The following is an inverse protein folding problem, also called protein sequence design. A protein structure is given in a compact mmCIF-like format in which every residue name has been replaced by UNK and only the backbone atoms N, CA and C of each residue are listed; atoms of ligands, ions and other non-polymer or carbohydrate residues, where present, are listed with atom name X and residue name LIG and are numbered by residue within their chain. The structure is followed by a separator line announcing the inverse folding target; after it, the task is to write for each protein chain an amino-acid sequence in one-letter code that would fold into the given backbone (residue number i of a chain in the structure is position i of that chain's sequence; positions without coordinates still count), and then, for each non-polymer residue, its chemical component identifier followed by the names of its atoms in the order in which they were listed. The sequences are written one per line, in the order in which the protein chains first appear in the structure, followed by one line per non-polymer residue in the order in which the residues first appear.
data_IF_569329381898
#
_entry.id   IF_569329381898
#
_cell.length_a   1.000
_cell.length_b   1.000
_cell.length_c   1.000
_cell.angle_alpha   90.00
_cell.angle_beta   90.00
_cell.angle_gamma   90.00
#
_symmetry.space_group_name_H-M   'P 1'
#
loop_
_entity.id
_entity.type
_entity.pdbx_description
1 polymer ?
#
# COMPACT_ATOMS: atom_id res chain seq x y z
N UNK A 1 20.08 8.07 -14.01
CA UNK A 1 19.92 6.69 -13.91
C UNK A 1 18.29 6.44 -14.29
N UNK A 2 18.12 5.82 -15.59
CA UNK A 2 17.41 4.88 -15.84
C UNK A 2 16.99 3.77 -15.75
N UNK A 3 15.67 3.55 -14.92
CA UNK A 3 15.86 1.89 -13.81
C UNK A 3 15.22 1.25 -14.59
N UNK A 4 16.13 -0.15 -14.96
CA UNK A 4 15.37 -1.19 -15.79
C UNK A 4 13.85 -1.07 -15.52
N UNK A 5 13.18 -1.50 -16.56
CA UNK A 5 11.62 -1.37 -16.25
C UNK A 5 11.40 -2.50 -17.08
N UNK A 6 11.73 -4.05 -16.98
CA UNK A 6 10.82 -5.19 -17.22
C UNK A 6 9.57 -5.68 -16.52
N UNK A 7 8.60 -6.20 -17.30
CA UNK A 7 7.12 -7.00 -16.22
C UNK A 7 7.70 -7.61 -15.03
N UNK A 8 8.67 -7.80 -14.73
CA UNK A 8 9.30 -8.70 -13.60
C UNK A 8 10.04 -7.85 -12.42
N UNK A 9 10.10 -6.78 -12.79
CA UNK A 9 10.85 -5.48 -11.91
C UNK A 9 9.52 -4.95 -10.75
N UNK A 10 8.07 -5.18 -11.63
CA UNK A 10 6.92 -4.88 -10.73
C UNK A 10 6.19 -5.70 -10.52
N UNK A 11 6.33 -4.95 -8.71
CA UNK A 11 5.08 -5.83 -7.97
C UNK A 11 3.70 -5.16 -7.96
N UNK A 12 2.97 -5.96 -8.64
CA UNK A 12 1.51 -5.35 -8.54
C UNK A 12 0.27 -6.01 -7.20
N UNK A 13 0.23 -4.32 -6.52
CA UNK A 13 -0.58 -4.94 -5.66
C UNK A 13 -2.51 -4.36 -5.61
N UNK A 14 -3.48 -4.83 -4.87
CA UNK A 14 -4.35 -3.83 -4.79
C UNK A 14 -4.97 -3.23 -3.43
N UNK A 15 -5.08 -1.78 -3.74
CA UNK A 15 -5.42 -0.62 -3.11
C UNK A 15 -5.98 -0.87 -1.56
N UNK A 16 -5.45 -0.90 -0.68
CA UNK A 16 -5.90 -1.39 0.69
C UNK A 16 -7.57 -1.48 0.94
N UNK A 17 -7.96 -0.52 0.54
CA UNK A 17 -10.01 0.11 0.47
C UNK A 17 -10.28 -1.34 -0.40
N UNK A 18 -9.76 -1.48 -1.55
CA UNK A 18 -10.52 -2.13 -2.02
C UNK A 18 -10.42 -3.38 -2.09
N UNK A 19 -8.99 -4.20 -1.15
CA UNK A 19 -8.66 -5.76 -1.16
C UNK A 19 -9.55 -6.69 -0.49
N UNK A 20 -10.46 -5.96 0.42
CA UNK A 20 -11.22 -7.02 1.14
C UNK A 20 -12.98 -7.26 -0.11
N UNK A 21 -13.14 -6.51 -0.71
CA UNK A 21 -13.82 -6.74 -1.97
C UNK A 21 -13.96 -7.77 -2.90
N UNK A 22 -12.01 -8.35 -2.99
CA UNK A 22 -12.20 -9.28 -4.10
C UNK A 22 -12.11 -10.55 -3.28
N UNK A 23 -11.43 -11.84 -4.26
CA UNK A 23 -11.40 -13.33 -4.08
C UNK A 23 -10.49 -13.30 -3.11
N UNK A 24 -11.25 -14.56 -1.77
CA UNK A 24 -9.60 -14.43 -0.75
C UNK A 24 -8.48 -15.02 -1.05
N UNK A 25 -8.22 -15.32 -2.03
CA UNK A 25 -6.97 -15.55 -2.73
C UNK A 25 -6.17 -14.55 -3.23
N UNK A 26 -6.67 -13.22 -3.21
CA UNK A 26 -6.50 -12.21 -3.47
C UNK A 26 -5.94 -11.37 -2.00
N UNK A 27 -6.43 -11.61 -1.00
CA UNK A 27 -5.92 -11.06 0.11
C UNK A 27 -4.54 -11.30 0.57
N UNK A 28 -4.14 -12.18 0.47
CA UNK A 28 -2.60 -12.19 0.66
C UNK A 28 -1.71 -11.61 -0.57
N UNK A 29 -1.72 -12.23 -1.07
CA UNK A 29 -1.04 -12.21 -2.73
C UNK A 29 -1.08 -10.42 -2.96
N UNK A 30 -1.79 -9.98 -3.09
CA UNK A 30 -2.32 -8.44 -3.44
C UNK A 30 -2.10 -7.71 -2.20
N UNK A 31 -1.33 -8.00 -1.00
CA UNK A 31 -1.81 -6.85 0.06
C UNK A 31 -0.57 -6.28 0.20
N UNK A 32 -0.51 -5.02 0.72
CA UNK A 32 0.50 -3.71 0.83
C UNK A 32 0.87 -4.01 2.13
N UNK A 33 0.36 -4.59 3.06
CA UNK A 33 0.73 -5.48 4.36
C UNK A 33 1.56 -6.51 4.43
N UNK A 34 1.57 -7.27 3.96
CA UNK A 34 1.89 -8.40 3.49
C UNK A 34 3.49 -8.67 2.08
N UNK A 35 3.85 -7.07 1.86
CA UNK A 35 4.58 -7.30 0.82
C UNK A 35 6.22 -6.14 1.20
N UNK A 36 6.97 -6.98 1.15
CA UNK A 36 8.40 -6.19 1.95
C UNK A 36 8.32 -4.65 1.06
N UNK A 37 8.63 -3.50 1.89
CA UNK A 37 9.60 -2.60 1.36
C UNK A 37 8.60 -1.33 0.78
N UNK A 38 7.36 -1.66 1.19
CA UNK A 38 6.69 -0.93 0.61
C UNK A 38 5.81 0.07 1.86
N UNK A 39 6.06 0.12 2.81
CA UNK A 39 5.99 0.48 4.07
C UNK A 39 4.43 1.17 4.63
N UNK A 40 4.29 1.78 5.40
CA UNK A 40 2.55 1.60 5.74
C UNK A 40 1.98 2.99 4.82
N UNK A 41 1.39 1.89 3.81
CA UNK A 41 0.86 2.80 2.34
C UNK A 41 -0.55 2.45 2.27
N UNK A 42 -1.51 3.33 2.31
CA UNK A 42 -2.88 3.32 1.97
C UNK A 42 -3.37 2.66 0.86
N UNK A 43 -2.92 3.75 -0.59
CA UNK A 43 -2.67 3.23 -1.45
C UNK A 43 -3.81 4.19 -2.53
N UNK A 44 -3.97 4.88 -1.84
CA UNK A 44 -5.71 5.67 -2.21
C UNK A 44 -5.13 6.87 -2.96
N UNK A 45 -4.14 7.35 -3.18
CA UNK A 45 -4.00 7.97 -3.95
C UNK A 45 -4.25 8.46 -5.46
N UNK A 46 -4.72 7.75 -6.17
CA UNK A 46 -6.10 7.18 -7.49
C UNK A 46 -7.38 8.05 -7.29
N UNK A 47 -8.22 7.34 -5.71
CA UNK A 47 -9.40 7.84 -5.48
C UNK A 47 -9.46 9.06 -4.70
N UNK A 48 -8.22 9.72 -3.77
CA UNK A 48 -8.23 10.67 -3.17
C UNK A 48 -8.22 12.32 -4.48
N UNK A 49 -7.73 11.92 -5.74
CA UNK A 49 -7.73 12.48 -7.09
C UNK A 49 -9.63 13.26 -7.31
N UNK A 50 -10.49 11.89 -6.91
CA UNK A 50 -11.80 12.03 -7.18
C UNK A 50 -12.39 13.01 -6.65
N UNK A 51 -11.87 12.88 -4.87
CA UNK A 51 -12.68 13.97 -3.90
C UNK A 51 -12.52 15.68 -4.44
N UNK A 52 -11.48 15.33 -5.25
CA UNK A 52 -11.09 17.15 -5.57
C UNK A 52 -11.79 17.36 -6.86
N UNK A 53 -12.09 16.19 -7.84
CA UNK A 53 -12.65 16.80 -8.79
C UNK A 53 -14.08 16.75 -8.93
N UNK A 54 -14.60 16.13 -7.18
CA UNK A 54 -15.86 16.07 -6.98
C UNK A 54 -16.45 17.43 -6.78
N UNK A 55 -15.73 18.17 -6.58
CA UNK A 55 -15.96 19.36 -6.15
C UNK A 55 -16.00 20.75 -7.27
N UNK A 56 -15.34 20.38 -8.47
CA UNK A 56 -15.80 21.07 -9.88
C UNK A 56 -16.83 20.27 -10.49
N UNK A 57 -17.12 19.32 -9.90
CA UNK A 57 -18.19 18.52 -10.96
C UNK A 57 -20.17 19.33 -10.94
N UNK A 58 -19.98 20.06 -9.61
CA UNK A 58 -21.17 20.97 -10.18
C UNK A 58 -20.78 22.43 -11.10
N UNK A 59 -20.04 22.58 -11.40
CA UNK A 59 -19.25 24.23 -12.13
C UNK A 59 -19.11 23.55 -13.59
N UNK A 60 -18.77 22.30 -13.54
CA UNK A 60 -18.42 21.75 -15.21
C UNK A 60 -19.86 21.64 -15.74
N UNK A 61 -21.06 20.97 -15.12
CA UNK A 61 -22.63 20.94 -15.70
C UNK A 61 -22.74 22.04 -16.46
N UNK A 62 -22.08 22.98 -16.59
CA UNK A 62 -22.98 24.52 -16.95
C UNK A 62 -22.04 24.73 -18.33
N UNK A 63 -21.09 24.21 -17.94
CA UNK A 63 -19.61 24.45 -19.21
C UNK A 63 -20.13 23.84 -20.62
N UNK A 64 -19.67 25.03 -21.52
CA UNK A 64 -19.39 24.44 -23.15
C UNK A 64 -18.54 22.99 -22.96
N UNK A 65 -18.85 22.09 -23.91
CA UNK A 65 -17.35 20.85 -24.06
C UNK A 65 -15.95 21.61 -24.02
N UNK A 66 -15.66 23.00 -24.87
CA UNK A 66 -14.43 22.97 -24.77
C UNK A 66 -13.75 23.61 -23.25
N UNK A 67 -14.83 24.27 -22.44
CA UNK A 67 -14.40 25.27 -21.27
C UNK A 67 -14.45 23.69 -20.55
N UNK A 68 -15.07 23.05 -20.34
CA UNK A 68 -14.96 21.85 -19.49
C UNK A 68 -14.01 21.08 -19.73
N UNK A 69 -13.34 20.67 -21.08
CA UNK A 69 -11.93 19.70 -21.27
C UNK A 69 -10.91 20.70 -20.12
N UNK A 70 -10.89 22.28 -21.05
CA UNK A 70 -9.87 23.10 -20.35
C UNK A 70 -9.91 23.68 -18.68
N UNK A 71 -10.53 23.46 -18.71
CA UNK A 71 -11.22 23.69 -17.09
C UNK A 71 -10.72 22.35 -16.00
N UNK A 72 -10.97 21.26 -17.34
CA UNK A 72 -10.39 19.76 -16.27
C UNK A 72 -8.89 19.29 -16.34
N UNK A 73 -8.20 19.74 -17.48
CA UNK A 73 -7.12 19.95 -17.46
C UNK A 73 -6.15 20.63 -16.57
N UNK A 74 -6.87 22.07 -16.36
CA UNK A 74 -5.95 22.85 -15.43
C UNK A 74 -6.13 22.40 -14.43
N UNK A 75 -7.28 22.10 -14.09
CA UNK A 75 -7.10 21.37 -12.32
C UNK A 75 -5.80 20.10 -11.89
N UNK A 76 -6.47 19.51 -13.11
CA UNK A 76 -5.67 17.90 -12.98
C UNK A 76 -4.40 18.73 -12.78
N UNK A 77 -4.18 19.53 -14.34
CA UNK A 77 -2.22 20.24 -14.52
C UNK A 77 -1.95 20.69 -12.48
N UNK A 78 -2.48 21.33 -12.07
CA UNK A 78 -2.64 22.21 -11.37
C UNK A 78 -2.21 21.29 -9.91
N UNK A 79 -3.06 20.00 -9.59
CA UNK A 79 -3.13 19.05 -8.65
C UNK A 79 -1.88 18.41 -8.38
N UNK A 80 -1.07 18.44 -9.96
CA UNK A 80 0.08 16.99 -10.37
C UNK A 80 1.58 18.38 -10.12
N UNK A 81 1.42 19.36 -10.43
CA UNK A 81 2.18 20.59 -10.15
C UNK A 81 2.55 20.00 -8.53
N UNK A 82 1.30 20.72 -7.27
CA UNK A 82 1.25 20.81 -6.45
C UNK A 82 1.90 19.61 -5.71
N UNK A 83 1.57 17.97 -6.38
CA UNK A 83 1.65 16.89 -5.70
C UNK A 83 3.75 17.03 -5.61
N UNK A 84 4.15 16.99 -7.44
CA UNK A 84 5.57 17.65 -7.30
C UNK A 84 6.03 18.45 -6.42
N UNK A 85 5.99 19.66 -6.58
CA UNK A 85 6.57 20.44 -5.19
C UNK A 85 6.59 20.54 -3.87
N UNK A 86 4.96 19.86 -3.50
CA UNK A 86 4.74 19.64 -2.46
C UNK A 86 5.89 18.16 -1.58
N UNK A 87 6.40 16.92 -2.57
CA UNK A 87 6.52 15.69 -2.14
C UNK A 87 7.65 15.99 -1.27
N UNK A 88 8.92 16.84 -1.30
CA UNK A 88 10.32 16.69 -0.59
C UNK A 88 9.31 16.70 0.99
N UNK A 89 8.87 18.49 1.05
CA UNK A 89 8.19 18.54 2.50
C UNK A 89 6.90 17.01 2.77
N UNK A 90 6.58 16.89 1.88
CA UNK A 90 5.35 15.71 2.63
C UNK A 90 6.10 14.30 3.14
N UNK A 91 7.05 13.95 2.28
CA UNK A 91 8.61 13.36 2.54
C UNK A 91 9.20 13.04 3.77
N UNK A 92 9.44 14.65 3.86
CA UNK A 92 10.33 14.49 5.36
C UNK A 92 9.34 14.78 6.71
N UNK A 93 7.73 15.07 6.59
CA UNK A 93 6.94 14.87 7.17
C UNK A 93 6.81 13.57 7.87
N UNK A 94 6.94 12.52 6.29
CA UNK A 94 6.48 11.17 6.80
C UNK A 94 7.77 10.60 7.54
N UNK A 95 8.52 10.67 7.24
CA UNK A 95 9.86 10.28 7.78
C UNK A 95 9.65 10.71 9.39
N UNK A 96 10.19 11.82 9.89
CA UNK A 96 9.81 12.20 10.99
C UNK A 96 8.73 11.86 11.95
N UNK A 97 7.76 11.03 11.07
CA UNK A 97 6.64 10.30 12.21
C UNK A 97 7.53 8.57 12.08
N UNK A 98 8.19 8.30 10.80
CA UNK A 98 8.42 6.80 10.37
C UNK A 98 9.99 6.38 11.66
N UNK A 99 10.53 7.47 11.77
CA UNK A 99 11.45 7.53 12.69
C UNK A 99 11.15 7.05 13.81
N UNK A 100 10.28 8.00 14.61
CA UNK A 100 10.32 7.82 16.17
C UNK A 100 9.39 5.98 15.95
N UNK A 101 8.30 5.67 15.14
CA UNK A 101 7.70 4.78 14.78
C UNK A 101 8.21 3.67 14.45
N UNK A 102 9.75 3.62 14.21
CA UNK A 102 10.23 2.33 14.11
C UNK A 102 11.23 2.47 15.05
N UNK A 103 11.28 2.97 15.88
CA UNK A 103 12.35 2.78 17.36
C UNK A 103 11.23 1.97 18.71
N UNK A 104 9.50 2.54 18.39
CA UNK A 104 8.86 2.13 19.02
C UNK A 104 8.66 0.59 18.81
N UNK A 105 8.29 0.29 17.25
CA UNK A 105 7.72 -0.96 16.76
C UNK A 105 8.73 -2.04 16.99
N UNK A 106 10.14 -2.07 17.05
CA UNK A 106 11.40 -2.83 16.84
C UNK A 106 11.31 -2.91 18.45
N UNK A 107 11.39 -2.03 19.67
CA UNK A 107 11.12 -2.50 20.89
C UNK A 107 10.23 -3.36 21.43
N UNK A 108 8.90 -2.91 21.22
CA UNK A 108 7.75 -3.62 20.74
C UNK A 108 8.09 -5.05 20.20
N UNK A 109 8.57 -5.03 19.42
CA UNK A 109 8.48 -6.45 18.79
C UNK A 109 10.23 -7.46 19.17
N UNK A 110 11.08 -6.72 19.88
CA UNK A 110 11.57 -7.13 20.59
C UNK A 110 11.72 -7.93 22.13
N UNK A 111 10.64 -7.21 22.61
CA UNK A 111 9.78 -7.73 24.04
C UNK A 111 8.74 -8.79 23.72
N UNK A 112 7.66 -8.51 22.57
CA UNK A 112 6.80 -9.90 22.27
C UNK A 112 7.78 -11.24 21.55
N UNK A 113 8.90 -10.78 21.04
CA UNK A 113 9.23 -12.08 20.34
C UNK A 113 10.14 -12.77 21.86
N UNK A 114 10.96 -12.03 22.87
CA UNK A 114 11.25 -12.16 24.01
C UNK A 114 10.45 -13.49 24.94
N UNK A 115 9.12 -12.83 24.62
CA UNK A 115 7.83 -13.53 25.68
C UNK A 115 7.68 -14.94 24.96
N UNK A 116 7.84 -15.18 23.78
CA UNK A 116 7.42 -16.69 22.79
C UNK A 116 8.54 -17.72 22.97
N UNK A 117 8.28 -18.83 22.70
CA UNK A 117 8.70 -19.82 22.86
C UNK A 117 10.05 -19.60 21.47
N UNK A 118 11.60 -19.84 21.95
CA UNK A 118 12.36 -19.53 21.01
C UNK A 118 12.09 -20.51 19.83
N UNK A 119 11.44 -21.84 19.17
CA UNK A 119 11.37 -22.35 18.76
C UNK A 119 10.31 -21.66 17.69
N UNK A 120 9.20 -21.43 18.29
CA UNK A 120 8.45 -20.66 17.55
C UNK A 120 8.34 -19.79 16.51
N UNK A 121 9.51 -18.49 17.17
CA UNK A 121 9.82 -17.62 16.45
C UNK A 121 10.29 -17.68 15.23
N UNK A 122 11.73 -18.79 15.60
CA UNK A 122 12.69 -19.41 15.12
C UNK A 122 12.34 -19.95 13.42
N UNK A 123 10.68 -20.72 13.75
CA UNK A 123 9.80 -21.22 12.77
C UNK A 123 9.12 -20.08 11.36
N UNK A 124 8.48 -19.57 12.43
CA UNK A 124 7.63 -18.60 12.20
C UNK A 124 8.35 -17.25 11.12
N UNK A 125 9.70 -16.94 11.34
CA UNK A 125 10.21 -16.23 11.06
C UNK A 125 10.90 -17.01 9.51
N UNK A 126 11.14 -17.95 9.68
CA UNK A 126 11.81 -18.45 8.48
C UNK A 126 10.70 -18.79 7.64
N UNK A 127 9.76 -19.16 7.58
CA UNK A 127 8.46 -19.08 7.37
C UNK A 127 8.16 -17.70 6.39
N UNK A 128 8.54 -17.03 6.99
CA UNK A 128 7.97 -15.31 6.72
C UNK A 128 8.93 -14.73 5.30
N UNK A 129 10.21 -14.98 5.87
CA UNK A 129 10.95 -15.02 5.16
C UNK A 129 11.17 -15.35 3.80
N UNK A 130 11.00 -17.07 3.41
CA UNK A 130 10.58 -17.54 2.51
C UNK A 130 9.56 -17.35 1.90
N UNK A 131 8.41 -17.03 2.38
CA UNK A 131 7.58 -16.36 1.35
C UNK A 131 7.47 -14.66 0.70
N UNK A 132 8.41 -13.80 1.82
CA UNK A 132 8.88 -12.96 1.27
C UNK A 132 9.71 -12.67 -0.30
N UNK A 133 10.73 -14.05 -0.41
CA UNK A 133 12.06 -14.11 -1.19
C UNK A 133 11.20 -14.63 -1.95
N UNK A 134 9.92 -15.86 -2.26
CA UNK A 134 9.67 -16.57 -3.56
C UNK A 134 8.05 -16.41 -3.09
N UNK A 135 7.36 -15.76 -3.41
CA UNK A 135 5.63 -15.78 -2.89
C UNK A 135 4.87 -16.89 -3.68
N UNK A 136 5.19 -17.33 -4.87
CA UNK A 136 5.27 -17.88 -5.75
C UNK A 136 4.86 -19.16 -5.53
N UNK A 137 6.04 -19.84 -5.19
CA UNK A 137 6.48 -20.54 -4.86
C UNK A 137 6.78 -21.10 -3.01
N UNK A 138 6.86 -20.27 -2.27
CA UNK A 138 6.61 -20.91 -0.99
C UNK A 138 5.56 -21.20 -0.14
N UNK A 139 5.22 -21.57 0.58
CA UNK A 139 4.23 -21.73 1.66
C UNK A 139 3.25 -20.80 2.00
N UNK A 140 2.20 -20.34 2.20
CA UNK A 140 2.16 -19.05 2.57
C UNK A 140 1.97 -19.39 3.76
N UNK A 141 2.48 -18.19 4.90
CA UNK A 141 2.29 -18.63 6.12
C UNK A 141 0.97 -17.89 6.84
N UNK A 142 0.39 -16.97 5.97
CA UNK A 142 -0.72 -16.54 6.42
C UNK A 142 -1.65 -16.91 6.66
N UNK A 143 -2.47 -18.24 5.74
CA UNK A 143 -3.21 -19.44 5.19
C UNK A 143 -4.06 -19.67 6.17
N UNK A 144 -4.95 -19.79 6.62
CA UNK A 144 -5.88 -21.14 7.36
C UNK A 144 -5.53 -22.03 7.68
N UNK A 145 -4.71 -23.33 7.98
CA UNK A 145 -4.83 -24.80 7.61
C UNK A 145 -5.76 -24.73 8.50
N UNK A 146 -6.23 -24.58 9.22
CA UNK A 146 -7.49 -24.62 10.26
C UNK A 146 -8.65 -25.24 9.44
N UNK A 147 -9.17 -26.23 9.32
CA UNK A 147 -10.48 -26.36 8.61
C UNK A 147 -11.77 -26.09 9.47
N UNK A 148 -12.33 -24.76 8.92
CA UNK A 148 -13.25 -24.56 9.99
C UNK A 148 -14.70 -25.31 9.73
N UNK A 149 -14.69 -25.90 10.98
CA UNK A 149 -15.69 -27.01 11.53
C UNK A 149 -16.53 -25.65 11.65
N UNK A 150 -17.71 -26.02 11.16
CA UNK A 150 -18.94 -25.06 10.87
C UNK A 150 -19.59 -26.03 12.18
N UNK A 151 -20.16 -25.08 13.80
CA UNK A 151 -21.16 -25.98 14.31
C UNK A 151 -22.21 -25.27 14.19
#
# INVERSE_FOLDING_TARGET
MTPHQDPGDFIYLILKFHLPAYIPSCHVKYSFNKTPYVGLTDGEAPECGWSRLNQLATSLKVMGLGEYLDTLDNHISNYNYRKSVLMGSTLLKGILKAIPARILHSAVYAEFTASLPEQDVQRWSEAIEAWEWDPVNAVNPFETTVTRTYL
#
